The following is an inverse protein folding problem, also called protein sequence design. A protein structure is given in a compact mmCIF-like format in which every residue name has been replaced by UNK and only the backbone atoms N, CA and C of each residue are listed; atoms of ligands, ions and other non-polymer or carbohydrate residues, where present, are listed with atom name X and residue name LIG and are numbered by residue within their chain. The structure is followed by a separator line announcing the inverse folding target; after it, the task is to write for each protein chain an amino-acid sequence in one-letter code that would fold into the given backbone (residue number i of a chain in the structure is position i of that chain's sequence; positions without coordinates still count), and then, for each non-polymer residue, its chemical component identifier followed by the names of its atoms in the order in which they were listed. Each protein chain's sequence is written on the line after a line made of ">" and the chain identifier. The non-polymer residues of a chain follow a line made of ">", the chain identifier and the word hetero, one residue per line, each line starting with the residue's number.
data_IF_806184734514
#
_entry.id   IF_806184734514
#
_cell.length_a   1.000
_cell.length_b   1.000
_cell.length_c   1.000
_cell.angle_alpha   90.00
_cell.angle_beta   90.00
_cell.angle_gamma   90.00
#
_symmetry.space_group_name_H-M   'P 1'
#
loop_
_entity.id
_entity.type
_entity.pdbx_description
1 polymer ?
#
# COMPACT_ATOMS: atom_id res chain seq x y z
N UNK A 1 53.02 -4.99 -4.78
CA UNK A 1 52.02 -5.00 -3.85
C UNK A 1 50.80 -3.54 -3.97
N UNK A 2 50.74 -2.94 -4.76
CA UNK A 2 49.74 -1.84 -4.55
C UNK A 2 48.42 -2.53 -6.41
N UNK A 3 48.41 -4.00 -6.76
CA UNK A 3 47.09 -4.30 -7.24
C UNK A 3 46.48 -4.74 -6.09
N UNK A 4 46.38 -5.88 -5.56
CA UNK A 4 45.71 -6.80 -4.29
C UNK A 4 44.97 -5.55 -3.47
N UNK A 5 45.52 -4.46 -3.02
CA UNK A 5 44.88 -3.69 -2.50
C UNK A 5 43.93 -2.93 -3.17
N UNK A 6 43.81 -2.64 -4.05
CA UNK A 6 42.58 -2.03 -5.78
C UNK A 6 41.73 -2.80 -5.83
N UNK A 7 42.19 -4.41 -5.61
CA UNK A 7 40.91 -5.58 -5.81
C UNK A 7 40.54 -5.43 -4.75
N UNK A 8 41.12 -5.47 -3.25
CA UNK A 8 40.21 -5.28 -2.07
C UNK A 8 39.05 -4.49 -2.04
N UNK A 9 39.47 -3.15 -2.53
CA UNK A 9 38.63 -2.31 -2.67
C UNK A 9 37.10 -2.30 -3.26
N UNK A 10 38.09 -2.95 -4.30
CA UNK A 10 36.19 -3.09 -5.55
C UNK A 10 35.70 -4.07 -5.20
N UNK A 11 36.15 -5.02 -4.24
CA UNK A 11 35.47 -6.29 -3.47
C UNK A 11 34.37 -5.64 -2.29
N UNK A 12 35.00 -4.88 -1.46
CA UNK A 12 33.95 -4.41 -0.32
C UNK A 12 33.42 -3.35 -0.89
N UNK A 13 33.71 -2.32 -1.97
CA UNK A 13 32.01 -1.26 -2.69
C UNK A 13 31.54 -2.32 -3.39
N UNK A 14 31.36 -3.50 -3.73
CA UNK A 14 30.39 -4.45 -4.24
C UNK A 14 29.70 -4.96 -2.69
N UNK A 15 30.16 -4.76 -1.68
CA UNK A 15 29.10 -5.09 -1.07
C UNK A 15 28.12 -4.44 -0.18
N UNK A 16 28.64 -2.92 -0.47
CA UNK A 16 27.37 -1.97 -0.34
C UNK A 16 26.25 -1.90 -1.13
N UNK A 17 25.20 -3.19 -2.43
CA UNK A 17 24.20 -3.13 -2.69
C UNK A 17 23.62 -3.21 -1.58
N UNK A 18 22.66 -1.79 -1.69
CA UNK A 18 21.60 -0.97 -1.43
C UNK A 18 20.36 -2.45 -0.78
N UNK A 19 20.13 -3.01 0.25
CA UNK A 19 19.17 -3.70 0.63
C UNK A 19 18.26 -4.07 -0.29
N UNK A 20 17.75 -4.15 -1.02
CA UNK A 20 16.55 -4.21 -1.55
C UNK A 20 15.36 -4.76 -0.84
N UNK A 21 14.13 -3.89 -0.53
CA UNK A 21 13.04 -4.56 0.00
C UNK A 21 12.34 -5.78 -0.39
N UNK A 22 12.08 -6.03 0.05
CA UNK A 22 11.03 -7.46 -0.10
C UNK A 22 9.74 -7.56 0.27
N UNK A 23 8.80 -8.05 -0.29
CA UNK A 23 7.24 -8.01 -0.17
C UNK A 23 6.89 -7.99 1.18
N UNK A 24 7.66 -8.94 1.62
CA UNK A 24 7.64 -9.50 3.21
C UNK A 24 7.45 -7.96 3.96
N UNK A 25 9.26 -7.34 3.74
CA UNK A 25 9.00 -6.35 4.68
C UNK A 25 8.19 -5.02 4.81
N UNK A 26 7.82 -4.75 3.27
CA UNK A 26 7.09 -4.14 2.90
C UNK A 26 5.77 -4.29 3.58
N UNK A 27 5.22 -5.43 4.16
CA UNK A 27 4.21 -5.91 4.56
C UNK A 27 4.07 -5.81 5.68
N UNK A 28 5.45 -5.90 6.76
CA UNK A 28 5.94 -6.34 7.85
C UNK A 28 5.58 -4.36 8.55
N UNK A 29 5.81 -3.64 7.93
CA UNK A 29 5.48 -2.26 7.75
C UNK A 29 4.12 -1.52 7.78
N UNK A 30 3.57 -2.22 6.12
CA UNK A 30 1.98 -1.92 6.47
C UNK A 30 0.92 -2.61 7.26
N UNK A 31 1.48 -4.34 8.45
CA UNK A 31 0.56 -4.33 8.80
C UNK A 31 0.15 -3.31 10.24
N UNK A 32 -1.68 -3.11 10.78
CA UNK A 32 -1.66 -2.68 11.49
C UNK A 32 -3.34 -2.10 11.44
N UNK A 33 -3.60 -1.53 12.05
CA UNK A 33 -5.41 -0.84 11.82
C UNK A 33 -5.27 0.80 10.98
N UNK A 34 -5.99 1.10 10.26
CA UNK A 34 -6.14 1.99 9.96
C UNK A 34 -7.52 2.75 9.88
N UNK A 35 -7.92 3.54 9.23
CA UNK A 35 -8.70 4.45 8.62
C UNK A 35 -8.69 5.21 7.46
N UNK A 36 -9.66 4.91 6.34
CA UNK A 36 -9.73 5.51 5.51
C UNK A 36 -10.86 6.50 5.15
N UNK A 37 -10.83 8.00 4.96
CA UNK A 37 -11.29 8.85 5.05
C UNK A 37 -11.97 8.84 3.20
N UNK A 38 -13.00 8.99 2.61
CA UNK A 38 -13.41 8.67 1.41
C UNK A 38 -14.59 9.45 0.73
N UNK A 39 -14.17 11.41 1.00
CA UNK A 39 -15.26 11.66 1.23
C UNK A 39 -16.36 11.61 2.42
N UNK A 40 -17.75 11.68 1.63
CA UNK A 40 -18.57 11.35 2.80
C UNK A 40 -18.61 10.04 3.69
N UNK A 41 -17.76 8.91 3.00
CA UNK A 41 -17.58 7.47 4.19
C UNK A 41 -16.20 7.01 4.07
N UNK A 42 -16.35 6.54 5.17
CA UNK A 42 -15.60 5.95 6.24
C UNK A 42 -15.40 4.57 6.03
N UNK A 43 -13.85 4.05 6.04
CA UNK A 43 -13.93 2.60 6.65
C UNK A 43 -12.87 2.58 7.13
N UNK A 44 -12.48 1.57 8.65
CA UNK A 44 -11.71 0.88 9.67
C UNK A 44 -11.29 -0.29 9.63
N UNK A 45 -10.48 -0.69 9.22
CA UNK A 45 -9.43 -2.28 8.93
C UNK A 45 -8.71 -2.23 9.05
N UNK A 46 -8.25 -3.66 9.31
CA UNK A 46 -6.79 -4.15 9.67
C UNK A 46 -6.18 -4.73 8.57
N UNK A 47 -4.79 -4.33 8.33
CA UNK A 47 -3.87 -5.27 7.65
C UNK A 47 -3.08 -6.47 8.76
N UNK A 48 -3.46 -7.79 8.39
CA UNK A 48 -2.92 -8.85 8.96
C UNK A 48 -1.21 -9.10 8.71
N UNK A 49 -0.78 -9.59 9.52
CA UNK A 49 1.03 -9.75 8.63
C UNK A 49 0.76 -11.26 7.53
N UNK A 50 -0.18 -11.28 7.48
CA UNK A 50 -0.52 -12.59 6.44
C UNK A 50 -1.02 -12.09 4.87
N UNK A 51 -1.26 -10.30 5.45
CA UNK A 51 -1.26 -9.84 4.07
C UNK A 51 -3.32 -9.29 3.70
N UNK A 52 -3.48 -10.78 4.59
CA UNK A 52 -5.30 -10.87 4.83
C UNK A 52 -6.07 -9.16 5.47
N UNK A 53 -6.88 -8.45 4.77
CA UNK A 53 -7.67 -7.12 5.22
C UNK A 53 -8.70 -7.70 5.66
N UNK A 54 -8.52 -7.37 7.17
CA UNK A 54 -10.44 -7.22 7.85
C UNK A 54 -11.13 -5.95 7.41
N UNK A 55 -11.86 -5.44 6.97
CA UNK A 55 -12.89 -4.32 7.18
C UNK A 55 -13.41 -4.50 8.84
N UNK A 56 -13.51 -3.24 9.39
CA UNK A 56 -13.90 -3.72 11.00
C UNK A 56 -15.19 -2.90 11.27
N UNK A 57 -15.27 -1.29 10.77
CA UNK A 57 -16.53 -0.93 10.26
C UNK A 57 -16.47 0.23 9.22
N UNK A 58 -17.65 0.23 8.27
CA UNK A 58 -17.80 0.97 7.67
C UNK A 58 -19.05 2.41 7.95
N UNK A 59 -18.95 3.09 7.35
CA UNK A 59 -20.16 4.43 7.89
C UNK A 59 -19.78 5.08 6.40
N UNK A 60 -21.26 5.64 6.46
CA UNK A 60 -21.78 6.95 4.99
C UNK A 60 -22.31 6.44 4.20
N UNK A 61 -22.44 7.35 3.18
CA UNK A 61 -23.21 6.91 1.55
C UNK A 61 -22.76 5.54 0.96
N UNK A 62 -21.87 4.51 1.50
CA UNK A 62 -21.13 3.62 0.74
C UNK A 62 -20.24 2.70 2.26
N UNK A 63 -21.18 1.68 1.57
CA UNK A 63 -20.88 0.54 2.68
C UNK A 63 -19.57 -0.50 1.82
N UNK A 64 -18.32 -0.19 2.06
CA UNK A 64 -17.45 -1.08 1.58
C UNK A 64 -17.25 -2.30 2.23
N UNK A 65 -17.71 -3.72 2.16
CA UNK A 65 -18.04 -4.71 2.72
C UNK A 65 -16.67 -5.70 2.33
N UNK A 66 -15.85 -5.37 0.74
CA UNK A 66 -14.91 -6.17 0.86
C UNK A 66 -13.69 -4.94 1.20
N UNK A 67 -12.67 -6.09 1.01
CA UNK A 67 -11.16 -5.12 1.04
C UNK A 67 -10.10 -6.11 0.74
N UNK A 68 -9.37 -5.88 -0.24
CA UNK A 68 -7.88 -6.84 -0.11
C UNK A 68 -6.91 -6.46 -0.62
N UNK A 69 -5.68 -6.94 -0.10
CA UNK A 69 -4.41 -5.94 -0.45
C UNK A 69 -3.67 -7.25 -1.45
N UNK A 70 -3.31 -6.60 -2.66
CA UNK A 70 -1.73 -7.47 -3.09
C UNK A 70 -0.84 -6.60 -3.56
N UNK A 71 0.02 -7.16 -3.91
CA UNK A 71 1.22 -6.33 -4.39
C UNK A 71 1.44 -6.33 -5.98
N UNK A 72 1.48 -5.25 -6.56
CA UNK A 72 2.08 -5.15 -7.77
C UNK A 72 3.55 -5.61 -8.05
N UNK A 73 3.70 -6.20 -9.54
CA UNK A 73 5.42 -6.84 -9.62
C UNK A 73 5.55 -8.24 -9.38
N UNK A 74 6.22 -8.78 -10.12
CA UNK A 74 6.27 -10.68 -9.57
C UNK A 74 7.19 -10.68 -8.71
N UNK A 75 7.27 -11.61 -7.94
CA UNK A 75 8.36 -12.12 -7.24
C UNK A 75 9.65 -12.91 -8.26
N UNK A 76 9.16 -13.40 -9.16
CA UNK A 76 9.80 -14.40 -10.20
C UNK A 76 10.54 -13.46 -11.22
N UNK A 77 10.71 -12.19 -11.49
CA UNK A 77 11.49 -11.05 -12.51
C UNK A 77 12.82 -11.33 -12.57
N UNK A 78 13.23 -11.49 -13.60
CA UNK A 78 14.80 -11.68 -13.88
C UNK A 78 15.52 -10.28 -14.27
N UNK A 79 15.73 -9.49 -12.91
CA UNK A 79 16.61 -8.02 -12.73
C UNK A 79 16.31 -7.66 -11.36
N UNK A 80 16.74 -6.17 -11.28
CA UNK A 80 16.83 -5.60 -9.79
C UNK A 80 14.96 -5.42 -9.80
N UNK A 81 14.23 -6.18 -8.06
CA UNK A 81 12.98 -6.18 -7.97
C UNK A 81 13.01 -4.54 -7.62
N UNK A 82 12.22 -3.78 -8.13
CA UNK A 82 11.55 -2.33 -8.01
C UNK A 82 11.19 -2.41 -6.56
N UNK A 83 11.07 -0.98 -5.84
CA UNK A 83 10.16 -1.22 -4.64
C UNK A 83 9.05 -1.87 -4.79
N UNK A 84 8.83 -2.81 -3.88
CA UNK A 84 7.25 -3.32 -4.10
C UNK A 84 6.12 -2.23 -3.32
N UNK A 85 4.96 -2.24 -4.45
CA UNK A 85 4.04 -1.41 -4.37
C UNK A 85 2.76 -1.72 -3.96
N UNK A 86 1.96 -1.88 -2.13
CA UNK A 86 1.38 -2.68 -2.45
C UNK A 86 -0.38 -1.85 -3.08
N UNK A 87 -1.14 -2.74 -3.26
CA UNK A 87 -2.40 -2.03 -4.06
C UNK A 87 -3.50 -2.76 -2.93
N UNK A 88 -4.03 -1.72 -2.33
CA UNK A 88 -5.35 -2.08 -1.71
C UNK A 88 -6.48 -1.61 -2.20
N UNK A 89 -7.39 -2.47 -2.34
CA UNK A 89 -8.76 -2.33 -2.89
C UNK A 89 -9.99 -2.27 -2.01
N UNK A 90 -10.97 -1.00 -1.91
CA UNK A 90 -12.06 -1.41 -1.36
C UNK A 90 -13.41 -1.79 -2.22
N UNK A 91 -13.92 -2.47 -2.06
CA UNK A 91 -14.97 -2.76 -2.99
C UNK A 91 -16.39 -2.32 -2.52
N UNK A 92 -17.26 -1.61 -2.81
CA UNK A 92 -18.98 -1.20 -2.50
C UNK A 92 -19.99 -1.35 -3.63
N UNK A 93 -21.09 -2.15 -3.42
CA UNK A 93 -21.58 -2.29 -4.53
C UNK A 93 -22.87 -3.05 -4.22
N UNK A 94 -24.11 -2.86 -4.75
CA UNK A 94 -25.00 -3.65 -4.87
C UNK A 94 -25.41 -4.25 -6.00
N UNK A 95 -26.63 -4.64 -6.36
CA UNK A 95 -26.92 -5.63 -7.68
C UNK A 95 -26.98 -4.38 -9.16
N UNK A 96 -27.20 -3.43 -8.52
CA UNK A 96 -27.36 -2.56 -10.02
C UNK A 96 -25.14 -1.54 -9.64
N UNK A 97 -24.99 -1.28 -9.04
CA UNK A 97 -24.08 -0.42 -8.75
C UNK A 97 -22.47 -1.03 -8.15
N UNK A 98 -21.25 -1.00 -8.69
CA UNK A 98 -20.29 -1.34 -7.41
C UNK A 98 -19.52 -0.22 -7.99
N UNK A 99 -18.73 0.58 -7.06
CA UNK A 99 -17.75 1.39 -6.39
C UNK A 99 -16.23 0.62 -6.46
N UNK A 100 -15.31 0.31 -7.16
CA UNK A 100 -13.62 0.37 -6.09
C UNK A 100 -13.13 1.41 -6.21
N UNK A 101 -12.36 1.29 -4.67
CA UNK A 101 -11.64 2.66 -4.07
C UNK A 101 -10.16 2.03 -4.43
N UNK A 102 -8.84 1.94 -4.86
CA UNK A 102 -7.34 1.25 -5.35
C UNK A 102 -7.07 2.74 -4.34
N UNK A 103 -6.27 1.99 -3.76
CA UNK A 103 -5.10 2.71 -2.73
C UNK A 103 -3.55 2.40 -3.21
N UNK A 104 -2.76 2.70 -3.95
CA UNK A 104 -1.26 2.29 -4.21
C UNK A 104 -0.37 3.26 -2.96
N UNK A 105 -0.01 1.87 -2.42
CA UNK A 105 1.21 2.24 -1.70
C UNK A 105 2.58 2.13 -1.44
N UNK A 106 3.58 2.04 -1.12
CA UNK A 106 4.74 1.85 -0.99
C UNK A 106 5.44 2.32 0.07
N UNK A 107 6.73 1.64 0.48
CA UNK A 107 7.36 1.91 2.11
C UNK A 107 9.04 2.19 1.29
N UNK A 108 9.16 3.84 2.23
CA UNK A 108 10.35 4.10 1.52
C UNK A 108 11.17 4.07 3.08
N UNK A 109 12.36 3.56 2.80
CA UNK A 109 13.35 4.04 4.04
C UNK A 109 14.13 4.85 3.99
N UNK A 110 13.95 5.64 4.65
CA UNK A 110 14.92 7.23 5.11
C UNK A 110 15.78 7.07 5.58
N UNK A 111 17.19 8.13 5.45
CA UNK A 111 18.29 7.94 5.76
C UNK A 111 18.70 7.77 7.24
N UNK A 112 17.57 7.83 8.17
CA UNK A 112 17.59 7.58 9.97
C UNK A 112 17.36 5.86 9.60
N UNK A 113 17.16 4.92 9.01
CA UNK A 113 16.75 3.90 8.81
C UNK A 113 15.07 3.48 9.07
N UNK A 114 14.84 5.07 9.60
CA UNK A 114 13.27 4.43 9.42
C UNK A 114 12.58 4.31 8.27
N UNK A 115 11.31 3.46 8.63
CA UNK A 115 10.43 3.11 7.17
C UNK A 115 9.17 3.92 7.25
N UNK A 116 9.13 4.48 6.79
CA UNK A 116 7.69 4.99 6.19
C UNK A 116 6.65 4.95 5.29
N UNK A 117 5.72 4.64 5.32
CA UNK A 117 4.36 4.31 4.38
C UNK A 117 4.02 5.84 3.20
N UNK A 118 4.42 5.29 2.55
CA UNK A 118 3.71 6.18 1.27
C UNK A 118 2.66 5.93 0.24
N UNK A 119 2.01 6.76 0.20
CA UNK A 119 0.50 6.90 -0.76
C UNK A 119 1.20 7.19 -2.31
N UNK A 120 1.38 6.52 -3.07
CA UNK A 120 1.16 6.45 -4.46
C UNK A 120 0.26 7.37 -5.15
N UNK A 121 -0.68 7.13 -5.10
CA UNK A 121 -2.08 7.73 -5.48
C UNK A 121 -3.38 6.46 -5.07
N UNK A 122 -4.20 7.62 -5.08
CA UNK A 122 -5.68 6.86 -4.86
C UNK A 122 -6.48 7.26 -5.50
N UNK A 123 -7.69 6.26 -6.23
CA UNK A 123 -8.35 6.63 -7.29
C UNK A 123 -9.79 5.53 -6.75
N UNK A 124 -10.84 6.15 -7.66
CA UNK A 124 -12.22 4.66 -7.32
C UNK A 124 -12.33 4.76 -8.80
N UNK A 125 -12.83 3.73 -9.33
CA UNK A 125 -13.76 3.37 -10.24
C UNK A 125 -14.93 3.08 -10.40
N UNK A 126 -15.47 3.11 -11.01
CA UNK A 126 -17.52 2.58 -10.97
C UNK A 126 -17.64 1.74 -12.40
N UNK A 127 -18.86 0.99 -12.12
CA UNK A 127 -19.11 -0.09 -12.66
C UNK A 127 -20.59 0.05 -12.55
N UNK A 128 -21.76 0.41 -13.59
CA UNK A 128 -23.08 0.34 -13.61
C UNK A 128 -23.07 -0.91 -14.55
N UNK A 129 -23.56 -1.75 -13.64
CA UNK A 129 -23.44 -3.35 -14.04
C UNK A 129 -24.92 -3.50 -15.48
N UNK A 130 -25.87 -2.87 -14.84
CA UNK A 130 -27.51 -2.57 -16.20
C UNK A 130 -27.26 -1.72 -17.45
N UNK A 131 -25.76 -0.68 -17.73
CA UNK A 131 -26.40 -0.24 -18.42
C UNK A 131 -24.71 -0.24 -19.12
N UNK A 132 -23.49 -1.34 -18.75
CA UNK A 132 -22.18 -1.58 -18.79
C UNK A 132 -21.66 -0.28 -19.20
N UNK A 133 -21.54 0.45 -18.28
CA UNK A 133 -20.51 1.80 -17.90
C UNK A 133 -19.79 1.48 -17.20
N UNK A 134 -18.56 1.06 -17.04
CA UNK A 134 -17.30 1.22 -16.31
C UNK A 134 -16.54 2.77 -16.89
N UNK A 135 -16.53 3.48 -15.80
CA UNK A 135 -15.56 4.90 -15.53
C UNK A 135 -14.76 4.87 -14.61
N UNK A 136 -13.87 5.55 -15.10
CA UNK A 136 -12.70 6.41 -13.93
C UNK A 136 -13.18 7.59 -13.61
N UNK A 137 -12.83 7.50 -12.03
CA UNK A 137 -14.10 8.89 -11.30
C UNK A 137 -13.18 9.82 -11.19
N UNK A 138 -11.34 9.73 -11.44
CA UNK A 138 -10.18 10.55 -11.17
C UNK A 138 -9.30 10.43 -9.76
N UNK A 139 -8.67 10.57 -9.46
CA UNK A 139 -8.14 10.87 -8.36
C UNK A 139 -9.24 10.88 -6.68
N UNK A 140 -9.30 10.30 -5.79
CA UNK A 140 -10.19 10.21 -4.61
C UNK A 140 -9.59 11.01 -4.17
N UNK A 141 -10.14 11.95 -3.24
CA UNK A 141 -9.40 12.55 -2.43
C UNK A 141 -9.62 11.89 -0.96
N UNK A 142 -8.60 10.59 -0.65
CA UNK A 142 -8.45 9.68 0.05
C UNK A 142 -7.70 10.25 1.18
N UNK A 143 -8.38 10.42 2.54
CA UNK A 143 -7.10 10.66 3.87
C UNK A 143 -6.86 9.18 4.40
N UNK A 144 -5.86 8.62 4.06
CA UNK A 144 -5.48 7.23 5.15
C UNK A 144 -4.58 7.41 6.13
N UNK A 145 -5.22 7.27 6.89
CA UNK A 145 -4.48 6.84 8.44
C UNK A 145 -4.04 6.08 9.36
N UNK A 146 -3.41 5.90 9.90
CA UNK A 146 -2.92 4.64 10.55
C UNK A 146 -2.45 4.94 12.23
N UNK A 147 -3.56 3.63 13.10
CA UNK A 147 -3.54 3.71 14.50
C UNK A 147 -1.93 3.72 15.00
N UNK A 148 -1.43 4.82 15.56
CA UNK A 148 -0.25 4.77 16.44
C UNK A 148 -0.62 3.79 17.73
N UNK A 149 -0.43 2.87 18.35
CA UNK A 149 -0.28 2.07 19.68
C UNK A 149 -0.13 3.14 20.55
N UNK A 150 1.20 3.57 20.45
CA UNK A 150 2.06 4.15 21.49
C UNK A 150 1.26 5.80 21.79
N UNK A 151 0.86 6.33 20.76
CA UNK A 151 -0.05 7.67 21.05
C UNK A 151 -1.77 7.68 21.19
N UNK A 152 -2.10 6.24 20.89
CA UNK A 152 -3.47 6.06 21.35
C UNK A 152 -4.07 6.52 19.78
N UNK A 153 -3.69 7.31 18.86
CA UNK A 153 -4.19 8.46 18.04
C UNK A 153 -4.37 7.68 16.46
N UNK A 154 -5.19 8.16 15.83
CA UNK A 154 -4.74 7.87 14.29
C UNK A 154 -3.63 9.11 13.76
N UNK A 155 -2.83 8.84 12.78
CA UNK A 155 -1.89 9.23 12.26
C UNK A 155 -1.94 9.67 10.61
N UNK A 156 -1.94 10.81 10.13
CA UNK A 156 -2.30 10.45 8.78
C UNK A 156 -0.95 10.20 7.92
N UNK A 157 -0.99 9.38 7.06
CA UNK A 157 -0.33 9.11 6.00
C UNK A 157 -0.24 10.12 4.93
N UNK A 158 1.21 9.93 5.04
CA UNK A 158 1.76 11.56 3.91
C UNK A 158 2.24 10.58 2.63
#
# INVERSE_FOLDING_TARGET
>A
MKKITLGLMAFIFSLSAFASMSQEDVLKVLKGRYMAEMGSSKATFVIRSSGKVMTLSTSGEFEYSEAELSFLGSSNSIGPDGLPVASLVFGAGSDEETRDIHILMTVEQGWSNEMDIKVITAFSTFNDGPNDVSSYEGQSAITLKKYNSKTKKYEVIK
#
